data_IF_380944034139
#
_entry.id   IF_380944034139
#
_cell.length_a   1.000
_cell.length_b   1.000
_cell.length_c   1.000
_cell.angle_alpha   90.00
_cell.angle_beta   90.00
_cell.angle_gamma   90.00
#
_symmetry.space_group_name_H-M   'P 1'
#
loop_
_entity.id
_entity.type
_entity.pdbx_description
1 polymer ?
#
# COMPACT_ATOMS: atom_id res chain seq x y z
N UNK A 1 -33.77 21.34 -9.82
CA UNK A 1 -33.25 20.95 -9.00
C UNK A 1 -32.77 21.46 -7.78
N UNK A 2 -31.78 22.46 -7.93
CA UNK A 2 -31.31 23.46 -7.05
C UNK A 2 -32.68 24.09 -6.29
N UNK A 3 -33.48 24.49 -6.62
CA UNK A 3 -34.70 25.20 -6.19
C UNK A 3 -35.58 23.71 -4.99
N UNK A 4 -35.57 23.16 -5.69
CA UNK A 4 -36.03 21.55 -4.86
C UNK A 4 -34.94 21.96 -3.28
N UNK A 5 -33.69 21.85 -3.96
CA UNK A 5 -32.74 21.49 -2.47
C UNK A 5 -33.10 22.80 -1.52
N UNK A 6 -33.25 23.81 -2.07
CA UNK A 6 -33.37 24.84 -1.46
C UNK A 6 -34.92 25.01 -0.52
N UNK A 7 -35.62 24.13 -1.14
CA UNK A 7 -36.48 24.18 -0.18
C UNK A 7 -36.60 22.53 1.14
N UNK A 8 -35.66 22.11 1.14
CA UNK A 8 -35.09 21.23 2.06
C UNK A 8 -35.02 19.70 1.09
N UNK A 9 -35.43 19.50 0.13
CA UNK A 9 -35.49 18.00 -0.36
C UNK A 9 -33.95 17.82 -0.66
N UNK A 10 -33.10 16.76 -0.22
CA UNK A 10 -32.60 16.09 -0.76
C UNK A 10 -31.82 15.78 -1.92
N UNK A 11 -30.49 15.41 -2.30
CA UNK A 11 -30.87 15.21 -3.66
C UNK A 11 -31.50 13.92 -3.92
N UNK A 12 -30.96 12.97 -2.82
CA UNK A 12 -31.71 11.77 -3.22
C UNK A 12 -33.32 11.46 -3.51
N UNK A 13 -33.99 12.32 -2.83
CA UNK A 13 -35.15 12.26 -3.41
C UNK A 13 -35.85 13.60 -4.51
N UNK A 14 -34.94 13.46 -5.38
CA UNK A 14 -35.07 13.99 -6.29
C UNK A 14 -35.42 12.86 -7.64
N UNK A 15 -36.53 13.20 -8.25
CA UNK A 15 -36.58 12.48 -9.68
C UNK A 15 -36.83 13.21 -10.58
N UNK A 16 -35.96 12.84 -11.98
CA UNK A 16 -36.54 13.79 -13.30
C UNK A 16 -36.73 13.32 -14.12
N UNK A 17 -37.96 13.89 -14.19
CA UNK A 17 -38.82 13.49 -15.71
C UNK A 17 -38.11 14.22 -17.08
N UNK A 18 -37.35 13.40 -17.88
CA UNK A 18 -36.99 13.75 -19.19
C UNK A 18 -37.78 13.40 -20.27
N UNK A 19 -39.12 12.83 -20.19
CA UNK A 19 -40.43 12.79 -21.08
C UNK A 19 -40.90 13.29 -22.04
N UNK A 20 -41.11 14.52 -21.69
CA UNK A 20 -40.68 16.27 -22.34
C UNK A 20 -40.26 16.75 -22.55
N UNK A 21 -40.10 18.23 -23.77
CA UNK A 21 -39.23 18.69 -23.84
C UNK A 21 -38.21 18.81 -25.46
N UNK A 22 -37.66 19.54 -25.93
CA UNK A 22 -36.77 19.49 -26.75
C UNK A 22 -35.68 18.57 -26.86
N UNK A 23 -35.22 17.67 -27.09
CA UNK A 23 -33.36 17.09 -27.36
C UNK A 23 -32.66 17.33 -26.12
N UNK A 24 -32.44 19.15 -26.18
CA UNK A 24 -31.57 19.91 -25.75
C UNK A 24 -32.18 20.52 -24.18
N UNK A 25 -33.15 20.01 -23.80
CA UNK A 25 -33.73 20.37 -22.69
C UNK A 25 -33.49 19.03 -21.94
N UNK A 26 -34.24 17.95 -22.64
CA UNK A 26 -33.97 16.68 -21.73
C UNK A 26 -32.52 16.02 -21.62
N UNK A 27 -31.44 16.45 -22.63
CA UNK A 27 -30.02 15.83 -22.56
C UNK A 27 -29.42 17.45 -21.10
N UNK A 28 -30.08 18.38 -20.97
CA UNK A 28 -29.47 19.37 -19.76
C UNK A 28 -30.17 18.48 -18.83
N UNK A 29 -31.08 18.31 -18.35
CA UNK A 29 -31.63 17.83 -17.52
C UNK A 29 -31.19 16.71 -16.89
N UNK A 30 -30.73 15.98 -17.95
CA UNK A 30 -29.88 14.22 -17.73
C UNK A 30 -28.49 14.87 -17.12
N UNK A 31 -28.15 15.58 -17.58
CA UNK A 31 -26.66 16.00 -17.15
C UNK A 31 -26.52 16.95 -15.84
N UNK A 32 -27.71 17.65 -15.85
CA UNK A 32 -27.59 18.21 -14.37
C UNK A 32 -28.11 17.29 -13.32
N UNK A 33 -28.88 15.98 -13.43
CA UNK A 33 -28.87 15.12 -12.04
C UNK A 33 -27.73 14.67 -12.43
N UNK A 34 -27.11 14.26 -13.04
CA UNK A 34 -25.90 13.37 -12.55
C UNK A 34 -24.48 14.76 -11.70
N UNK A 35 -24.59 15.60 -12.36
CA UNK A 35 -23.51 16.60 -11.57
C UNK A 35 -24.49 17.12 -10.10
N UNK A 36 -25.62 17.15 -9.85
CA UNK A 36 -26.19 17.54 -8.70
C UNK A 36 -26.29 15.85 -8.01
N UNK A 37 -26.25 14.54 -8.21
CA UNK A 37 -26.86 13.15 -7.26
C UNK A 37 -27.88 12.92 -7.25
N UNK A 38 -28.75 13.29 -7.86
CA UNK A 38 -29.86 13.28 -7.99
C UNK A 38 -30.57 11.99 -7.87
N UNK A 39 -31.60 11.65 -7.23
CA UNK A 39 -32.09 9.75 -6.80
C UNK A 39 -32.30 9.23 -7.98
N UNK A 40 -33.11 9.79 -8.72
CA UNK A 40 -33.38 8.61 -10.21
C UNK A 40 -33.70 10.04 -11.42
N UNK A 41 -33.66 9.04 -12.61
CA UNK A 41 -34.20 10.20 -13.79
C UNK A 41 -34.96 9.03 -14.58
N UNK A 42 -36.27 9.70 -14.65
CA UNK A 42 -37.03 8.66 -15.12
C UNK A 42 -37.75 8.88 -16.55
N UNK A 43 -38.06 8.28 -17.36
CA UNK A 43 -38.97 8.58 -18.68
C UNK A 43 -39.92 7.54 -19.02
N UNK A 44 -41.27 8.06 -19.33
CA UNK A 44 -42.12 7.57 -19.55
C UNK A 44 -42.10 7.05 -21.43
N UNK A 45 -42.85 5.93 -21.52
CA UNK A 45 -42.09 5.09 -23.34
C UNK A 45 -43.93 4.65 -22.76
N UNK A 46 -44.52 4.26 -23.76
CA UNK A 46 -45.22 3.00 -24.86
C UNK A 46 -45.47 2.73 -26.01
N UNK A 47 -45.90 1.31 -26.33
CA UNK A 47 -46.48 1.04 -27.79
C UNK A 47 -47.11 2.45 -28.67
N UNK A 48 -46.34 2.78 -29.91
CA UNK A 48 -46.94 3.63 -30.40
C UNK A 48 -47.99 3.20 -31.66
N UNK A 49 -48.88 3.65 -31.91
CA UNK A 49 -49.70 3.76 -33.12
C UNK A 49 -49.20 3.99 -34.63
N UNK A 50 -49.88 3.72 -35.82
CA UNK A 50 -49.37 3.95 -36.87
C UNK A 50 -49.03 5.41 -37.73
N UNK A 51 -49.89 6.43 -36.07
CA UNK A 51 -49.21 7.95 -36.56
C UNK A 51 -48.24 8.46 -35.44
N UNK A 52 -47.48 7.43 -34.32
CA UNK A 52 -46.29 7.82 -33.61
C UNK A 52 -46.67 8.54 -32.57
N UNK A 53 -48.50 7.80 -32.24
CA UNK A 53 -48.63 8.47 -30.73
C UNK A 53 -48.93 7.70 -29.78
N UNK A 54 -48.44 7.66 -28.51
CA UNK A 54 -48.13 6.41 -27.39
C UNK A 54 -49.81 6.02 -27.57
N UNK A 55 -49.93 5.12 -27.61
CA UNK A 55 -51.57 4.03 -27.13
C UNK A 55 -51.30 4.19 -25.80
N UNK A 56 -52.74 4.55 -25.33
CA UNK A 56 -53.17 4.87 -23.67
C UNK A 56 -53.38 3.02 -22.97
N UNK A 57 -52.53 3.15 -22.25
CA UNK A 57 -52.49 1.37 -21.54
C UNK A 57 -51.56 0.70 -21.53
N UNK A 58 -50.52 1.69 -22.88
CA UNK A 58 -49.13 1.00 -22.77
C UNK A 58 -47.86 1.42 -22.07
N UNK A 59 -48.36 2.79 -21.29
CA UNK A 59 -46.75 3.14 -20.81
C UNK A 59 -46.38 2.69 -19.97
N UNK A 60 -45.11 2.60 -20.06
CA UNK A 60 -44.11 2.05 -18.55
C UNK A 60 -43.03 2.94 -18.39
N UNK A 61 -42.88 3.60 -17.42
CA UNK A 61 -41.89 3.95 -16.50
C UNK A 61 -40.60 2.96 -16.43
N UNK A 62 -39.60 3.48 -16.94
CA UNK A 62 -37.88 3.34 -17.03
C UNK A 62 -37.37 4.65 -16.69
N UNK A 63 -36.67 3.69 -15.45
CA UNK A 63 -36.16 4.59 -14.22
C UNK A 63 -34.24 4.30 -14.34
N UNK A 64 -33.75 5.17 -14.68
CA UNK A 64 -32.29 5.04 -14.22
C UNK A 64 -31.82 5.64 -13.19
N UNK A 65 -30.50 4.99 -11.90
CA UNK A 65 -30.50 5.39 -10.91
C UNK A 65 -28.50 6.17 -11.17
N UNK A 66 -28.76 7.29 -11.11
CA UNK A 66 -27.50 8.22 -11.55
C UNK A 66 -26.32 7.64 -10.44
N UNK A 67 -26.90 7.88 -9.36
CA UNK A 67 -26.29 7.26 -7.95
C UNK A 67 -25.62 5.96 -8.02
N UNK A 68 -26.22 5.27 -8.55
CA UNK A 68 -25.13 3.54 -8.71
C UNK A 68 -24.08 3.59 -9.97
N UNK A 69 -24.44 4.14 -10.77
CA UNK A 69 -23.37 4.72 -11.67
C UNK A 69 -22.43 5.27 -10.89
N UNK A 70 -22.24 6.77 -10.27
CA UNK A 70 -21.64 7.02 -9.78
C UNK A 70 -20.52 6.37 -8.76
N UNK A 71 -21.48 5.60 -7.74
CA UNK A 71 -20.89 4.36 -6.78
C UNK A 71 -19.85 3.86 -7.75
N UNK A 72 -20.48 3.22 -8.57
CA UNK A 72 -19.54 2.26 -9.34
C UNK A 72 -18.07 3.15 -9.52
N UNK A 73 -18.29 4.45 -10.29
CA UNK A 73 -17.36 5.44 -10.94
C UNK A 73 -16.74 5.45 -9.53
N UNK A 74 -17.11 6.03 -8.37
CA UNK A 74 -15.97 5.89 -7.06
C UNK A 74 -15.35 4.59 -6.55
N UNK A 75 -16.41 3.61 -7.31
CA UNK A 75 -14.94 2.14 -6.38
C UNK A 75 -14.35 1.68 -7.00
N UNK A 76 -14.31 2.18 -8.60
CA UNK A 76 -13.53 2.20 -9.82
C UNK A 76 -11.82 3.08 -8.98
N UNK A 77 -12.33 4.19 -8.95
CA UNK A 77 -11.58 5.52 -8.69
C UNK A 77 -10.61 4.82 -7.26
N UNK A 78 -11.55 4.22 -6.21
CA UNK A 78 -10.86 3.65 -5.51
C UNK A 78 -9.79 2.50 -5.02
N UNK A 79 -10.31 1.28 -6.20
CA UNK A 79 -9.31 0.81 -6.66
C UNK A 79 -8.29 1.28 -7.82
N UNK A 80 -8.04 2.14 -8.08
CA UNK A 80 -6.97 2.74 -8.69
C UNK A 80 -6.18 3.59 -7.84
N UNK A 81 -6.62 3.92 -6.79
CA UNK A 81 -5.78 4.69 -5.81
C UNK A 81 -5.24 3.37 -4.64
N UNK A 82 -5.91 2.57 -4.20
CA UNK A 82 -5.75 1.03 -3.47
C UNK A 82 -3.95 0.68 -4.90
N UNK A 83 -4.46 0.07 -6.16
CA UNK A 83 -3.23 -0.07 -6.73
C UNK A 83 -2.20 0.84 -6.49
N UNK A 84 -1.97 2.14 -6.09
CA UNK A 84 -1.18 2.85 -6.29
C UNK A 84 -1.02 3.37 -4.88
N UNK A 85 -1.35 2.38 -3.59
CA UNK A 85 -0.71 2.65 -2.56
C UNK A 85 -1.45 4.18 -2.02
N UNK A 86 -1.65 4.63 -2.64
CA UNK A 86 -2.63 5.77 -1.83
C UNK A 86 -4.30 4.95 -1.10
N UNK A 87 -3.79 4.68 0.13
CA UNK A 87 -5.03 3.58 0.81
C UNK A 87 -5.72 4.86 1.21
N UNK A 88 -5.35 5.68 2.05
CA UNK A 88 -5.94 6.52 2.78
C UNK A 88 -6.92 7.48 1.72
N UNK A 89 -6.61 7.94 0.86
CA UNK A 89 -7.59 8.37 -0.53
C UNK A 89 -8.41 7.44 -1.10
N UNK A 90 -7.92 6.23 -1.16
CA UNK A 90 -8.78 4.99 -1.69
C UNK A 90 -10.20 4.78 -0.37
N UNK A 91 -9.70 4.95 0.91
CA UNK A 91 -10.59 4.69 1.89
C UNK A 91 -11.40 6.02 1.78
N UNK A 92 -11.16 7.47 1.64
CA UNK A 92 -11.86 8.90 1.48
C UNK A 92 -12.94 8.40 0.37
N UNK A 93 -12.57 8.13 -0.88
CA UNK A 93 -13.52 7.51 -1.94
C UNK A 93 -14.49 7.10 -1.54
N UNK A 94 -14.24 5.65 -0.80
CA UNK A 94 -14.95 4.58 -0.49
C UNK A 94 -16.33 4.90 0.79
N UNK A 95 -15.62 6.08 1.38
CA UNK A 95 -16.99 6.75 2.69
C UNK A 95 -17.84 7.90 1.79
N UNK A 96 -18.05 8.38 0.60
CA UNK A 96 -18.37 9.24 -0.08
C UNK A 96 -19.41 8.05 -0.77
N UNK A 97 -18.88 6.76 -0.99
CA UNK A 97 -19.75 5.85 -2.04
C UNK A 97 -21.15 5.13 -0.86
N UNK A 98 -20.68 5.25 0.78
CA UNK A 98 -21.38 4.11 1.82
C UNK A 98 -22.65 5.50 2.03
N UNK A 99 -22.88 6.78 1.66
CA UNK A 99 -23.08 8.00 2.20
C UNK A 99 -24.40 7.93 0.77
N UNK A 100 -23.70 7.65 -0.66
CA UNK A 100 -24.15 7.69 -1.70
C UNK A 100 -26.12 6.61 -1.81
N UNK A 101 -25.52 5.21 -2.01
CA UNK A 101 -26.53 4.09 -2.44
C UNK A 101 -26.33 2.97 -1.12
N UNK A 102 -27.59 2.28 -0.87
CA UNK A 102 -27.66 0.90 -0.10
C UNK A 102 -27.93 -0.24 -0.90
N UNK A 103 -27.42 -0.01 -2.55
CA UNK A 103 -27.88 -1.56 -2.82
C UNK A 103 -26.79 -2.36 -2.59
N UNK A 104 -27.41 -3.80 -1.98
CA UNK A 104 -26.55 -4.97 -1.81
C UNK A 104 -25.29 -5.39 -2.13
N UNK A 105 -25.03 -5.57 -3.25
CA UNK A 105 -23.59 -5.59 -4.39
C UNK A 105 -22.88 -4.48 -4.09
N UNK A 106 -23.37 -3.39 -4.11
CA UNK A 106 -22.46 -2.30 -3.85
C UNK A 106 -21.66 -2.08 -2.46
N UNK A 107 -22.70 -1.81 -1.32
CA UNK A 107 -22.33 -2.20 -0.12
C UNK A 107 -21.49 -3.43 -0.01
N UNK A 108 -21.24 -4.78 -0.35
CA UNK A 108 -20.58 -5.66 -0.31
C UNK A 108 -19.20 -5.37 -1.10
N UNK A 109 -19.01 -4.59 -1.81
CA UNK A 109 -17.91 -4.09 -2.86
C UNK A 109 -17.37 -3.41 -2.35
N UNK A 110 -18.02 -2.33 -1.64
CA UNK A 110 -17.31 -1.17 -0.37
C UNK A 110 -16.98 -1.74 0.73
N UNK A 111 -17.61 -2.65 1.78
CA UNK A 111 -16.97 -3.00 2.73
C UNK A 111 -15.96 -4.31 2.35
N UNK A 112 -15.83 -4.96 1.62
CA UNK A 112 -14.70 -5.60 0.96
C UNK A 112 -13.29 -4.58 0.54
N UNK A 113 -13.59 -3.78 -0.28
CA UNK A 113 -12.33 -2.98 -0.62
C UNK A 113 -11.94 -2.15 0.70
N UNK A 114 -12.53 -1.60 1.51
CA UNK A 114 -12.53 -0.80 2.54
C UNK A 114 -11.74 -1.73 3.49
N UNK A 115 -11.78 -3.02 4.00
CA UNK A 115 -11.54 -3.95 4.89
C UNK A 115 -9.89 -4.20 4.21
N UNK A 116 -9.77 -4.45 2.72
CA UNK A 116 -8.32 -5.00 2.11
C UNK A 116 -7.49 -3.90 2.23
N UNK A 117 -8.22 -2.14 1.99
CA UNK A 117 -7.49 -0.66 1.98
C UNK A 117 -6.88 -1.18 3.40
N UNK A 118 -7.96 -0.89 4.56
CA UNK A 118 -6.73 -1.16 5.80
C UNK A 118 -5.99 -2.11 6.19
N UNK A 119 -6.29 -3.30 5.57
CA UNK A 119 -5.55 -4.79 5.86
C UNK A 119 -3.94 -3.82 5.07
N UNK A 120 -4.18 -4.02 4.20
CA UNK A 120 -3.15 -2.93 3.20
C UNK A 120 -2.58 -1.73 3.74
N UNK A 121 -2.61 -0.97 3.81
CA UNK A 121 -2.40 0.33 4.89
C UNK A 121 -1.43 -0.08 6.37
N UNK A 122 -2.25 -0.86 7.45
CA UNK A 122 -1.92 -1.60 8.13
C UNK A 122 -0.27 -2.24 8.03
N UNK A 123 -0.31 -3.13 6.82
CA UNK A 123 0.75 -3.86 6.61
C UNK A 123 1.93 -2.69 6.07
N UNK A 124 1.65 -2.07 5.41
CA UNK A 124 2.30 -1.19 4.55
C UNK A 124 3.28 0.12 5.84
N UNK A 125 2.57 -0.08 7.01
CA UNK A 125 3.08 0.45 8.21
C UNK A 125 3.64 -0.54 9.50
N UNK A 126 3.60 -1.18 8.90
CA UNK A 126 4.61 -2.98 9.68
C UNK A 126 3.52 -2.65 10.98
N UNK A 127 2.04 -2.76 10.88
CA UNK A 127 1.30 -2.95 12.00
C UNK A 127 0.65 -4.51 11.52
N UNK A 128 1.84 -5.47 11.71
CA UNK A 128 1.65 -6.48 11.26
C UNK A 128 0.01 -7.43 11.91
N UNK A 129 0.10 -7.12 13.77
CA UNK A 129 -0.97 -7.87 13.82
C UNK A 129 -2.70 -7.86 13.28
N UNK A 130 -2.12 -5.71 12.90
CA UNK A 130 -3.70 -5.40 12.29
C UNK A 130 -4.11 -5.93 10.93
N UNK A 131 -3.14 -5.98 10.40
CA UNK A 131 -3.10 -6.38 9.14
C UNK A 131 -3.86 -7.90 8.99
N UNK A 132 -2.88 -8.60 9.76
CA UNK A 132 -3.57 -9.95 10.05
C UNK A 132 -4.70 -10.24 10.04
N UNK A 133 -5.41 -9.26 11.06
CA UNK A 133 -6.40 -9.50 11.85
C UNK A 133 -8.04 -9.24 10.26
N UNK A 134 -7.07 -7.81 10.03
CA UNK A 134 -7.95 -7.25 8.79
C UNK A 134 -8.10 -8.42 7.55
N UNK A 135 -6.80 -8.81 7.17
CA UNK A 135 -6.88 -10.36 5.73
C UNK A 135 -7.06 -11.17 6.04
N UNK A 136 -7.61 -11.80 7.26
CA UNK A 136 -8.19 -12.78 7.85
C UNK A 136 -9.89 -13.38 7.12
N UNK A 137 -9.47 -14.35 5.74
CA UNK A 137 -10.29 -15.05 5.33
C UNK A 137 -10.87 -14.19 4.40
N UNK A 138 -9.82 -13.28 3.87
CA UNK A 138 -10.53 -12.35 2.63
C UNK A 138 -10.43 -13.33 1.80
N UNK A 139 -9.83 -14.11 1.68
CA UNK A 139 -9.08 -14.92 0.28
C UNK A 139 -10.43 -15.68 0.19
N UNK A 140 -11.24 -15.89 0.62
CA UNK A 140 -12.56 -16.78 0.52
C UNK A 140 -13.39 -16.07 -0.10
N UNK A 141 -13.60 -14.58 0.25
CA UNK A 141 -14.63 -14.11 -0.56
C UNK A 141 -15.03 -14.40 -2.09
N UNK A 142 -16.04 -14.59 -2.44
CA UNK A 142 -16.53 -14.60 -3.88
C UNK A 142 -15.57 -13.29 -4.78
N UNK A 143 -16.13 -11.90 -4.60
CA UNK A 143 -15.41 -11.22 -4.82
C UNK A 143 -14.07 -11.06 -5.15
N UNK A 144 -13.02 -11.69 -3.90
CA UNK A 144 -11.83 -12.08 -4.44
C UNK A 144 -10.91 -13.00 -5.65
N UNK A 145 -11.98 -13.46 -6.43
CA UNK A 145 -11.83 -14.07 -7.23
C UNK A 145 -12.13 -13.56 -8.29
N UNK A 146 -13.06 -12.61 -8.75
CA UNK A 146 -13.75 -11.91 -8.99
C UNK A 146 -12.94 -10.17 -9.48
N UNK A 147 -12.10 -9.81 -8.49
CA UNK A 147 -10.79 -8.96 -8.69
C UNK A 147 -9.43 -9.57 -9.13
N UNK A 148 -9.16 -11.07 -9.40
CA UNK A 148 -8.45 -11.62 -9.30
C UNK A 148 -7.39 -12.10 -8.22
N UNK A 149 -7.54 -11.35 -7.41
CA UNK A 149 -6.73 -11.35 -5.97
C UNK A 149 -6.35 -12.12 -4.78
N UNK A 150 -7.50 -13.10 -5.16
CA UNK A 150 -7.41 -14.68 -4.24
C UNK A 150 -6.24 -15.16 -4.19
N UNK A 151 -5.46 -16.04 -5.13
CA UNK A 151 -4.28 -16.63 -5.19
C UNK A 151 -2.91 -15.54 -4.30
N UNK A 152 -3.54 -14.29 -4.71
CA UNK A 152 -2.24 -13.44 -3.79
C UNK A 152 -2.07 -13.20 -2.34
N UNK A 153 -3.73 -12.66 -2.01
CA UNK A 153 -4.21 -12.74 -0.81
C UNK A 153 -3.69 -14.35 0.10
N UNK A 154 -4.01 -15.03 -0.51
CA UNK A 154 -3.47 -16.24 0.42
C UNK A 154 -1.71 -16.33 1.10
N UNK A 155 -1.44 -15.84 -0.31
CA UNK A 155 0.40 -15.48 -0.41
C UNK A 155 0.68 -14.56 0.69
N UNK A 156 -0.11 -13.57 0.57
CA UNK A 156 0.17 -12.16 1.23
C UNK A 156 -0.57 -12.81 2.70
N UNK A 157 -1.73 -12.95 3.31
CA UNK A 157 -1.88 -13.77 4.36
C UNK A 157 -0.96 -14.59 5.54
N UNK A 158 -0.22 -15.93 4.62
CA UNK A 158 0.99 -16.51 5.11
C UNK A 158 2.16 -15.80 5.87
N UNK A 159 2.12 -15.03 4.39
CA UNK A 159 3.67 -14.82 4.80
C UNK A 159 3.48 -13.77 5.85
N UNK A 160 2.79 -13.04 6.17
CA UNK A 160 2.57 -11.80 6.76
C UNK A 160 2.56 -12.83 8.57
N UNK A 161 2.03 -13.53 8.58
CA UNK A 161 2.25 -14.47 9.83
C UNK A 161 4.06 -15.35 9.98
N UNK A 162 4.27 -15.54 8.70
CA UNK A 162 5.86 -16.16 8.97
C UNK A 162 6.57 -15.21 8.89
N UNK A 163 6.33 -13.36 9.14
CA UNK A 163 7.21 -12.11 9.59
C UNK A 163 6.75 -12.12 10.68
N UNK A 164 5.37 -11.97 11.21
CA UNK A 164 4.63 -11.65 12.80
C UNK A 164 5.60 -12.41 13.71
N UNK A 165 5.73 -13.86 13.33
CA UNK A 165 6.68 -14.93 14.18
C UNK A 165 7.83 -14.60 14.67
N UNK A 166 8.63 -14.00 13.87
CA UNK A 166 9.91 -13.59 13.63
C UNK A 166 10.11 -12.46 13.41
N UNK A 167 11.09 -11.56 14.09
CA UNK A 167 11.09 -10.22 14.21
C UNK A 167 12.76 -9.84 13.56
N UNK A 168 13.61 -10.87 13.52
CA UNK A 168 14.82 -11.13 12.61
C UNK A 168 14.67 -12.01 11.25
N UNK A 169 13.72 -11.95 10.40
CA UNK A 169 13.55 -13.00 9.43
C UNK A 169 13.63 -12.24 7.72
N UNK A 170 13.61 -13.41 6.93
CA UNK A 170 13.95 -12.94 5.84
C UNK A 170 12.72 -12.32 4.85
N UNK A 171 11.70 -12.72 5.49
CA UNK A 171 10.17 -12.10 5.17
C UNK A 171 10.12 -10.66 5.71
N UNK A 172 10.49 -9.96 6.49
CA UNK A 172 10.88 -8.63 7.14
C UNK A 172 11.77 -7.72 6.45
N UNK A 173 12.90 -8.39 5.38
CA UNK A 173 13.83 -7.96 4.90
C UNK A 173 13.46 -7.43 3.52
N UNK A 174 12.55 -8.60 2.97
CA UNK A 174 11.92 -8.91 1.62
C UNK A 174 10.57 -7.20 1.73
N UNK A 175 10.04 -7.79 2.66
CA UNK A 175 9.17 -6.76 2.59
C UNK A 175 9.32 -5.54 3.18
N UNK A 176 10.43 -5.11 3.57
CA UNK A 176 11.29 -3.47 3.74
C UNK A 176 11.86 -3.17 2.32
N UNK A 177 12.43 -4.15 1.32
CA UNK A 177 12.51 -4.29 0.25
C UNK A 177 11.39 -3.55 -0.88
N UNK A 178 10.53 -4.28 -0.84
CA UNK A 178 9.23 -4.41 -1.53
C UNK A 178 8.58 -2.79 -0.80
N UNK A 179 8.56 -2.39 0.11
CA UNK A 179 7.95 -1.02 0.78
C UNK A 179 8.51 -0.16 0.55
N UNK A 180 9.81 -0.07 -0.06
CA UNK A 180 10.85 0.92 -0.25
C UNK A 180 10.38 1.48 -2.19
N UNK A 181 9.93 0.24 -2.59
CA UNK A 181 9.93 0.50 -4.20
C UNK A 181 8.21 0.87 -4.22
N UNK A 182 7.45 0.17 -3.31
CA UNK A 182 6.11 0.73 -2.89
C UNK A 182 6.24 2.45 -3.15
N UNK A 183 7.09 3.14 -2.17
CA UNK A 183 6.99 4.52 -1.86
C UNK A 183 7.59 4.99 -3.39
N UNK A 184 8.54 4.26 -3.86
CA UNK A 184 9.51 4.91 -5.43
C UNK A 184 8.32 5.20 -6.72
N UNK A 185 7.02 3.44 -6.33
CA UNK A 185 6.68 4.05 -7.55
C UNK A 185 5.66 5.22 -7.26
N UNK A 186 5.37 5.88 -6.23
CA UNK A 186 4.71 7.26 -6.10
C UNK A 186 5.35 8.53 -6.21
N UNK A 187 6.57 7.93 -6.78
CA UNK A 187 7.69 9.34 -7.15
C UNK A 187 8.39 9.29 -5.33
N UNK A 188 8.20 9.17 -4.60
CA UNK A 188 8.27 9.37 -2.91
C UNK A 188 9.64 9.17 -2.62
N UNK A 189 11.10 9.51 -3.64
CA UNK A 189 12.24 8.97 -3.15
C UNK A 189 13.13 8.71 -2.63
N UNK A 190 13.04 10.10 -1.15
CA UNK A 190 13.19 9.82 -0.34
C UNK A 190 13.04 9.08 0.85
N UNK A 191 11.71 8.83 0.58
CA UNK A 191 11.02 7.61 1.48
C UNK A 191 11.28 6.71 1.13
N UNK A 192 11.46 6.40 -0.28
CA UNK A 192 12.52 4.92 -0.67
C UNK A 192 13.86 4.86 -0.17
N UNK A 193 14.81 5.67 -0.24
CA UNK A 193 15.72 5.63 -0.02
C UNK A 193 16.07 5.51 1.68
N UNK A 194 14.82 6.03 2.42
CA UNK A 194 14.88 5.66 4.15
C UNK A 194 14.38 4.16 4.37
N UNK A 195 13.82 3.83 3.88
CA UNK A 195 13.48 2.43 4.08
C UNK A 195 14.78 1.23 3.80
N UNK A 196 15.42 1.71 2.23
CA UNK A 196 16.49 0.77 2.34
C UNK A 196 17.10 1.02 2.77
N UNK A 197 17.89 2.29 3.65
CA UNK A 197 18.26 2.93 4.76
C UNK A 197 18.50 1.62 5.86
N UNK A 198 17.23 1.80 6.17
CA UNK A 198 16.78 0.75 7.49
C UNK A 198 16.87 -0.80 7.61
N UNK A 199 16.71 -1.09 6.21
CA UNK A 199 16.89 -2.16 5.28
C UNK A 199 18.68 -2.64 5.36
N UNK A 200 19.70 -2.17 5.03
CA UNK A 200 20.91 -2.63 5.33
C UNK A 200 20.85 -2.49 6.78
N UNK A 201 20.39 -1.40 7.42
CA UNK A 201 20.57 -1.61 8.99
C UNK A 201 20.41 -3.04 9.60
N UNK A 202 18.63 -3.41 9.19
CA UNK A 202 18.52 -4.48 9.45
C UNK A 202 19.32 -5.71 9.11
N UNK A 203 19.85 -6.08 8.03
CA UNK A 203 20.59 -6.93 7.74
C UNK A 203 21.61 -7.34 8.83
N UNK A 204 22.35 -6.85 9.29
CA UNK A 204 23.29 -6.96 10.21
C UNK A 204 22.51 -7.28 11.45
N UNK A 205 21.71 -6.52 11.55
CA UNK A 205 20.88 -7.10 13.08
C UNK A 205 20.51 -8.35 12.68
N UNK A 206 19.98 -8.64 11.54
CA UNK A 206 19.75 -9.99 11.60
C UNK A 206 20.73 -11.27 11.33
N UNK A 207 21.97 -10.78 10.80
CA UNK A 207 22.80 -11.78 11.32
C UNK A 207 23.41 -11.71 12.37
N UNK A 208 23.76 -10.64 13.14
CA UNK A 208 24.15 -10.65 14.71
C UNK A 208 23.15 -11.49 15.58
N UNK A 209 21.95 -11.54 15.27
CA UNK A 209 20.77 -12.17 16.31
C UNK A 209 20.84 -13.67 15.35
N UNK A 210 20.60 -14.21 14.53
CA UNK A 210 20.45 -15.21 13.86
C UNK A 210 21.74 -16.12 14.23
N UNK A 211 23.21 -15.56 13.84
CA UNK A 211 24.44 -16.25 13.59
C UNK A 211 24.99 -16.30 15.08
N UNK A 212 25.09 -15.52 15.38
CA UNK A 212 26.22 -14.83 16.84
C UNK A 212 25.55 -14.86 17.81
N UNK A 213 24.40 -15.84 18.37
CA UNK A 213 24.25 -15.88 19.75
C UNK A 213 23.05 -14.81 19.78
N UNK A 214 22.49 -14.34 19.42
CA UNK A 214 20.78 -13.28 19.65
C UNK A 214 21.28 -12.08 19.67
N UNK A 215 22.76 -11.04 19.65
CA UNK A 215 23.26 -10.62 20.22
C UNK A 215 22.23 -9.61 19.53
N UNK A 216 22.00 -8.24 20.37
CA UNK A 216 21.40 -6.95 19.77
C UNK A 216 22.08 -5.57 19.86
N UNK A 217 21.62 -4.97 18.59
CA UNK A 217 23.00 -3.97 18.28
C UNK A 217 22.08 -2.37 19.09
N UNK A 218 21.16 -2.82 19.29
CA UNK A 218 20.64 -1.54 21.35
C UNK A 218 20.73 -2.13 22.46
N UNK A 219 21.31 -3.34 22.55
CA UNK A 219 21.91 -3.05 23.64
C UNK A 219 22.83 -4.55 23.40
N UNK A 220 23.70 -4.55 23.60
CA UNK A 220 24.91 -5.30 23.16
C UNK A 220 25.56 -5.99 24.29
N UNK A 221 25.14 -7.36 24.69
CA UNK A 221 26.02 -8.02 25.79
C UNK A 221 27.41 -8.28 25.36
N UNK A 222 28.11 -7.71 25.87
CA UNK A 222 29.51 -7.75 25.80
C UNK A 222 29.94 -9.17 26.07
N UNK A 223 29.36 -9.80 27.11
CA UNK A 223 30.02 -10.98 27.66
C UNK A 223 29.45 -11.97 26.55
N UNK A 224 28.74 -12.22 25.93
CA UNK A 224 28.37 -12.86 24.89
C UNK A 224 29.69 -13.11 23.33
N UNK A 225 30.13 -11.95 23.55
CA UNK A 225 31.38 -11.65 22.70
C UNK A 225 32.59 -12.69 23.17
N UNK A 226 32.99 -13.12 21.92
CA UNK A 226 34.35 -13.59 22.12
C UNK A 226 35.68 -13.20 23.14
N UNK A 227 36.44 -13.19 23.81
CA UNK A 227 37.33 -12.71 24.84
C UNK A 227 37.95 -11.49 24.36
N UNK A 228 38.74 -12.01 22.69
CA UNK A 228 39.31 -10.76 22.34
C UNK A 228 38.88 -9.45 21.85
N UNK A 229 37.35 -9.58 21.67
CA UNK A 229 36.75 -8.32 21.03
C UNK A 229 35.78 -7.85 22.51
N UNK A 230 35.87 -8.20 23.38
CA UNK A 230 35.42 -7.73 24.75
C UNK A 230 35.87 -6.01 24.79
N UNK A 231 37.19 -6.26 24.82
CA UNK A 231 37.88 -4.83 25.36
C UNK A 231 37.80 -3.36 24.48
N UNK A 232 37.78 -4.06 23.08
CA UNK A 232 37.24 -3.06 22.04
C UNK A 232 36.13 -2.66 21.73
N UNK A 233 35.15 -3.36 22.49
CA UNK A 233 33.26 -3.06 22.51
C UNK A 233 33.35 -1.97 24.12
N UNK A 234 34.18 -2.64 24.85
CA UNK A 234 34.12 -2.38 26.49
C UNK A 234 33.60 -0.95 26.55
N UNK A 235 35.08 0.11 25.84
CA UNK A 235 35.40 1.15 25.58
C UNK A 235 34.34 1.88 24.28
N UNK A 236 33.07 1.63 23.76
CA UNK A 236 32.04 2.04 23.20
C UNK A 236 31.29 2.24 23.96
N UNK A 237 31.05 1.93 25.32
CA UNK A 237 30.01 2.20 26.14
C UNK A 237 29.35 3.68 26.53
N UNK A 238 28.18 4.18 26.39
CA UNK A 238 27.78 5.61 26.64
C UNK A 238 27.17 5.93 28.03
N UNK A 239 27.45 6.82 28.43
CA UNK A 239 27.08 7.71 29.51
C UNK A 239 26.19 6.91 30.56
N UNK A 240 24.97 5.95 30.01
CA UNK A 240 24.52 4.90 30.93
C UNK A 240 25.14 3.93 30.84
N UNK A 241 25.90 3.20 30.45
CA UNK A 241 26.72 1.99 30.35
C UNK A 241 26.28 0.79 29.63
N UNK A 242 25.27 1.51 28.68
CA UNK A 242 24.69 0.62 27.35
C UNK A 242 25.46 0.87 25.89
N UNK A 243 25.68 -0.37 25.39
CA UNK A 243 26.17 -0.36 24.12
C UNK A 243 25.23 -0.08 23.17
N UNK A 244 25.72 0.89 22.61
CA UNK A 244 24.66 0.60 21.33
C UNK A 244 25.05 0.82 20.20
N UNK A 245 25.05 -0.06 19.25
CA UNK A 245 25.93 0.14 17.58
C UNK A 245 24.88 0.26 16.66
N UNK A 246 25.36 1.58 15.65
CA UNK A 246 24.73 2.38 14.41
C UNK A 246 25.14 1.54 13.62
N UNK A 247 25.04 1.82 12.30
CA UNK A 247 25.19 0.48 11.48
C UNK A 247 26.58 0.55 11.09
N UNK A 248 27.45 0.94 11.04
CA UNK A 248 29.01 1.37 10.35
C UNK A 248 29.43 -0.01 11.76
N UNK A 249 29.50 0.53 12.92
CA UNK A 249 30.03 -0.76 14.12
C UNK A 249 29.05 -1.65 14.02
N UNK A 250 27.69 -1.59 13.83
CA UNK A 250 27.55 -3.14 13.57
C UNK A 250 28.02 -3.96 12.33
N UNK A 251 28.62 -3.46 11.15
CA UNK A 251 29.44 -4.65 10.42
C UNK A 251 30.81 -4.40 10.41
N UNK A 252 31.43 -3.32 11.15
CA UNK A 252 32.79 -4.08 11.75
C UNK A 252 32.61 -4.72 12.92
N UNK A 253 31.50 -5.20 13.99
CA UNK A 253 31.72 -6.16 14.54
C UNK A 253 31.46 -7.77 14.21
N UNK A 254 30.39 -7.33 13.02
CA UNK A 254 30.32 -8.62 11.92
C UNK A 254 31.99 -8.68 11.37
N UNK A 255 32.36 -7.72 10.70
CA UNK A 255 33.86 -8.43 10.33
C UNK A 255 34.78 -8.67 11.15
N UNK A 256 34.70 -7.90 12.83
CA UNK A 256 35.28 -8.80 13.68
C UNK A 256 35.21 -10.34 14.02
N UNK A 257 33.85 -10.63 14.08
CA UNK A 257 33.63 -12.11 14.22
C UNK A 257 33.54 -12.90 12.87
N UNK A 258 34.14 -12.58 11.72
CA UNK A 258 35.08 -13.33 10.85
C UNK A 258 33.74 -13.26 9.80
N UNK A 259 32.85 -12.54 9.56
CA UNK A 259 31.29 -12.59 8.92
C UNK A 259 31.59 -12.18 7.56
N UNK A 260 31.11 -12.73 6.53
CA UNK A 260 31.36 -12.42 5.06
C UNK A 260 30.70 -11.31 4.77
N UNK A 261 30.03 -11.11 5.30
CA UNK A 261 28.74 -9.81 5.23
C UNK A 261 29.80 -8.51 6.25
N UNK A 262 29.86 -8.28 7.19
CA UNK A 262 31.20 -7.70 7.48
C UNK A 262 31.93 -6.90 6.62
N UNK A 263 32.83 -8.51 6.36
CA UNK A 263 34.33 -8.45 5.66
C UNK A 263 33.61 -7.08 4.61
N UNK A 264 32.58 -7.80 3.38
CA UNK A 264 32.25 -6.99 2.10
C UNK A 264 31.85 -6.37 2.27
N UNK A 265 30.81 -5.62 3.36
CA UNK A 265 31.12 -3.90 3.75
C UNK A 265 32.03 -3.36 4.19
N UNK A 266 32.70 -3.68 4.88
CA UNK A 266 33.62 -3.01 5.69
C UNK A 266 34.86 -2.54 4.62
N UNK A 267 35.22 -3.55 3.41
CA UNK A 267 36.12 -3.36 2.41
C UNK A 267 35.26 -2.40 1.62
N UNK A 268 34.18 -2.36 1.19
CA UNK A 268 33.62 -1.68 0.59
C UNK A 268 33.26 -0.06 1.18
N UNK A 269 33.24 -0.02 2.26
CA UNK A 269 33.25 1.33 2.98
C UNK A 269 34.59 2.14 2.41
N UNK A 270 35.62 1.48 3.02
CA UNK A 270 37.31 1.76 3.62
C UNK A 270 37.41 1.99 1.95
N UNK A 271 37.17 1.37 0.60
CA UNK A 271 37.34 1.24 -0.66
C UNK A 271 36.24 2.71 -1.39
N UNK A 272 35.75 3.51 -0.65
CA UNK A 272 35.21 4.19 -1.65
C UNK A 272 33.69 4.01 -2.01
N UNK A 273 33.38 2.46 -1.86
CA UNK A 273 32.56 1.76 -3.29
C UNK A 273 30.78 2.47 -3.23
N UNK A 274 29.81 1.72 -3.67
CA UNK A 274 28.79 2.36 -3.60
C UNK A 274 28.35 2.38 -2.39
N UNK A 275 28.27 1.05 -1.65
CA UNK A 275 28.31 1.57 -0.25
C UNK A 275 28.37 2.62 0.68
N UNK A 276 29.10 3.47 0.47
CA UNK A 276 29.35 5.16 1.01
C UNK A 276 28.69 6.22 0.02
N UNK A 277 27.65 5.66 -1.12
CA UNK A 277 27.43 6.38 -2.04
C UNK A 277 25.60 6.31 -1.01
N UNK A 278 25.58 5.22 -0.76
CA UNK A 278 23.75 4.90 -0.22
C UNK A 278 24.45 5.52 1.40
N UNK A 279 25.29 5.47 2.02
CA UNK A 279 24.90 6.02 3.58
C UNK A 279 24.91 7.13 3.11
N UNK A 280 25.85 8.23 2.15
CA UNK A 280 25.65 9.94 1.80
C UNK A 280 24.22 10.21 1.28
N UNK A 281 23.73 9.86 0.57
CA UNK A 281 22.14 9.81 -0.21
C UNK A 281 21.22 10.09 1.01
N UNK A 282 21.49 9.04 2.03
CA UNK A 282 20.79 9.30 3.13
C UNK A 282 21.28 10.04 3.92
N UNK A 283 22.20 10.58 4.34
CA UNK A 283 22.38 11.71 5.15
C UNK A 283 22.62 13.02 4.61
N UNK A 284 22.58 13.37 2.88
CA UNK A 284 22.29 14.31 2.42
C UNK A 284 20.64 14.90 2.02
N UNK A 285 19.90 13.79 2.40
CA UNK A 285 18.24 14.02 2.43
C UNK A 285 18.35 14.88 3.69
N UNK A 286 17.01 16.06 3.17
CA UNK A 286 16.66 16.60 3.98
C UNK A 286 15.75 16.19 4.87
N UNK A 287 15.17 14.70 4.58
CA UNK A 287 14.64 13.81 6.03
C UNK A 287 15.43 13.25 6.66
N UNK A 288 16.99 13.18 6.61
CA UNK A 288 17.89 13.01 7.44
C UNK A 288 18.80 14.64 8.30
N UNK A 289 19.23 14.46 7.22
CA UNK A 289 20.99 15.67 8.00
C UNK A 289 21.51 16.49 6.99
N UNK A 290 20.71 16.30 5.72
CA UNK A 290 20.84 17.30 4.86
C UNK A 290 20.03 18.31 4.42
N UNK A 291 20.50 18.86 3.05
CA UNK A 291 19.32 19.82 2.66
C UNK A 291 19.40 19.33 1.16
N UNK A 292 18.90 18.22 0.64
CA UNK A 292 19.10 18.23 -1.03
C UNK A 292 17.97 17.65 -0.98
N UNK A 293 17.05 17.27 -2.25
CA UNK A 293 16.32 16.24 -2.27
C UNK A 293 16.66 15.28 -3.05
N UNK A 294 16.17 13.66 -2.68
CA UNK A 294 16.47 12.81 -3.23
C UNK A 294 15.96 12.47 -4.66
N UNK A 295 16.29 12.34 -5.65
CA UNK A 295 15.74 11.57 -7.18
C UNK A 295 16.10 10.15 -7.48
N UNK A 296 14.97 9.51 -8.44
CA UNK A 296 15.08 8.42 -9.34
C UNK A 296 16.42 8.04 -9.00
N UNK A 297 17.42 8.50 -10.03
CA UNK A 297 18.73 7.90 -10.35
C UNK A 297 19.12 7.62 -9.03
N UNK A 298 19.22 8.25 -8.14
CA UNK A 298 19.62 8.08 -6.35
C UNK A 298 19.18 6.61 -5.52
N UNK A 299 17.72 6.76 -5.91
CA UNK A 299 16.97 5.66 -5.30
C UNK A 299 17.57 4.09 -6.56
N UNK A 300 17.25 4.21 -7.73
CA UNK A 300 17.66 3.18 -8.08
C UNK A 300 19.39 2.47 -7.77
N UNK A 301 20.32 3.68 -7.75
CA UNK A 301 21.60 3.04 -7.17
C UNK A 301 21.70 2.34 -5.91
N UNK A 302 20.51 3.03 -5.09
CA UNK A 302 20.47 2.50 -3.69
C UNK A 302 19.76 1.04 -3.28
N UNK A 303 19.28 0.94 -4.29
CA UNK A 303 18.19 0.05 -4.63
C UNK A 303 19.32 -1.52 -5.41
N UNK A 304 19.69 -1.65 -5.79
CA UNK A 304 21.00 -2.12 -6.57
C UNK A 304 21.69 -2.77 -6.08
N UNK A 305 22.37 -1.65 -5.02
CA UNK A 305 23.57 -2.38 -4.03
C UNK A 305 23.12 -2.89 -2.62
N UNK A 306 21.93 -2.42 -2.14
CA UNK A 306 21.32 -3.09 -1.41
C UNK A 306 20.52 -5.05 -1.60
N UNK A 307 20.53 -4.56 -2.60
CA UNK A 307 19.95 -6.46 -3.43
C UNK A 307 21.15 -7.01 -3.61
N UNK A 308 22.33 -6.34 -3.82
CA UNK A 308 23.70 -7.30 -3.74
C UNK A 308 24.00 -7.64 -2.03
N UNK A 309 23.36 -6.74 -1.36
CA UNK A 309 24.00 -7.00 -0.10
C UNK A 309 22.21 -8.42 0.80
N UNK A 310 21.18 -8.29 0.06
CA UNK A 310 20.19 -9.10 0.21
C UNK A 310 21.09 -10.76 -0.42
N UNK A 311 21.70 -10.79 -1.29
CA UNK A 311 21.95 -11.81 -1.56
C UNK A 311 23.25 -12.35 -1.14
N UNK A 312 23.77 -11.43 -0.24
CA UNK A 312 24.63 -12.06 0.64
C UNK A 312 24.36 -12.66 1.65
N UNK A 313 23.06 -12.12 2.38
CA UNK A 313 22.60 -12.22 3.79
C UNK A 313 21.84 -13.36 3.14
N UNK A 314 21.05 -14.13 2.51
CA UNK A 314 19.58 -14.69 2.29
C UNK A 314 19.76 -15.58 1.16
N UNK A 315 19.69 -16.72 1.27
CA UNK A 315 19.80 -17.72 0.09
C UNK A 315 18.23 -17.08 -0.36
N UNK A 316 18.28 -17.48 -1.55
CA UNK A 316 16.87 -17.20 -2.54
C UNK A 316 15.53 -16.41 -1.78
N UNK A 317 16.13 -15.29 -1.23
CA UNK A 317 15.25 -14.15 -1.22
C UNK A 317 14.46 -14.06 -2.49
N UNK A 318 14.59 -13.86 -3.19
CA UNK A 318 13.55 -13.56 -4.45
C UNK A 318 12.62 -14.29 -4.30
N UNK A 319 12.71 -15.43 -4.19
CA UNK A 319 11.15 -16.45 -3.61
C UNK A 319 10.45 -16.19 -3.17
N UNK A 320 10.79 -15.08 -1.87
CA UNK A 320 9.83 -14.60 -0.85
C UNK A 320 9.18 -13.09 -1.59
N UNK A 321 9.67 -12.42 -2.51
CA UNK A 321 9.31 -11.24 -3.45
C UNK A 321 7.94 -11.32 -3.81
N UNK A 322 7.51 -12.15 -4.72
CA UNK A 322 6.16 -12.19 -5.26
C UNK A 322 4.93 -12.56 -4.20
N UNK A 323 5.44 -13.11 -2.95
CA UNK A 323 4.82 -13.73 -1.65
C UNK A 323 4.53 -11.88 -0.87
N UNK A 324 5.33 -11.10 -0.84
CA UNK A 324 5.05 -10.06 0.00
C UNK A 324 4.22 -8.98 -0.85
N UNK A 325 4.21 -9.14 -2.43
CA UNK A 325 3.80 -7.54 -3.15
C UNK A 325 2.33 -8.37 -2.73
N UNK A 326 2.14 -6.27 -2.80
CA UNK A 326 0.51 -6.12 -2.72
C UNK A 326 -0.13 -6.57 -4.07
N UNK A 327 -1.51 -6.93 -3.76
CA UNK A 327 -2.60 -7.63 -5.13
C UNK A 327 -2.29 -6.15 -5.88
N UNK A 328 -2.62 -6.24 -6.68
CA UNK A 328 -3.28 -5.37 -7.98
C UNK A 328 -4.84 -5.54 -8.73
N UNK A 329 -5.62 -4.83 -7.76
CA UNK A 329 -7.06 -5.49 -8.16
C UNK A 329 -7.49 -4.89 -9.49
N UNK A 330 -8.26 -5.89 -10.16
CA UNK A 330 -8.68 -5.61 -11.29
C UNK A 330 -10.12 -4.61 -11.37
N UNK A 331 -9.69 -3.53 -12.03
CA UNK A 331 -11.03 -2.22 -12.26
C UNK A 331 -12.50 -2.75 -12.67
N UNK A 332 -12.00 -3.75 -13.59
CA UNK A 332 -13.81 -4.28 -14.41
C UNK A 332 -13.29 -5.79 -14.06
N UNK A 333 -14.20 -6.65 -13.83
CA UNK A 333 -13.98 -7.91 -13.81
C UNK A 333 -15.33 -8.75 -14.60
N UNK A 334 -15.81 -7.99 -15.23
CA UNK A 334 -17.46 -8.31 -16.13
C UNK A 334 -16.67 -7.50 -18.00
N UNK A 335 -15.44 -7.53 -18.12
CA UNK A 335 -14.96 -7.19 -19.60
C UNK A 335 -13.90 -8.36 -20.45
#
# INVERSE_FOLDING_TARGET
IKCLMHRGYRPEEIVADFTSGTKAMSAGLVVATFIMETGSVSYVHGERDQNGRVISGTERVTSIEPNRLLAEKRITLAIRLFNRYQFDSSLAVLSEVEGLIETPDIVEKVTLLSRLTKAYSAWDRFELKAAIELLGGLENHPLASQWGIKKQLKHNNNTLHLEEKSQYSSFRAVDLLENAKRRAEEGKFDDAVARLYRLIEYLAQVKLHNDYGRLLTDNLDITALPNKLQGKYEQLKNSKQKLELGLTRSYELLEDLDDPLGKQFMEDYRRKGEIRVVLRMRNASILAHGFGPVGEGAYCRCLRVIQDYLDLTFDNWRRIVPMVQFPKLRENPLS
#
